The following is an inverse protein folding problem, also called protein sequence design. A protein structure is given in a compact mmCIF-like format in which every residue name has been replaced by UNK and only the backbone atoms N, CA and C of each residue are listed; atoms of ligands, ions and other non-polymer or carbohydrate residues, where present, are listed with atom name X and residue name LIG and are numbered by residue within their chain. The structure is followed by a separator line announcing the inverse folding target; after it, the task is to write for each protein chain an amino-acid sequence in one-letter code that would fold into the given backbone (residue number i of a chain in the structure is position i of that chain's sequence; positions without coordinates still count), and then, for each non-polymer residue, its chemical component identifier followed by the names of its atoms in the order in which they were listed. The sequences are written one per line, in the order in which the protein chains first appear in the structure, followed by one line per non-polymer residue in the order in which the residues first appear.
data_IF_437774530970
#
_entry.id   IF_437774530970
#
_cell.length_a   1.000
_cell.length_b   1.000
_cell.length_c   1.000
_cell.angle_alpha   90.00
_cell.angle_beta   90.00
_cell.angle_gamma   90.00
#
_symmetry.space_group_name_H-M   'P 1'
#
loop_
_entity.id
_entity.type
_entity.pdbx_description
1 polymer ?
#
# COMPACT_ATOMS: atom_id res chain seq x y z
N UNK A 1 37.82 -28.21 14.56
CA UNK A 1 36.65 -26.86 14.39
C UNK A 1 35.73 -27.18 14.15
N UNK A 2 35.28 -26.82 15.34
CA UNK A 2 33.84 -26.64 15.44
C UNK A 2 33.13 -25.81 15.11
N UNK A 3 32.28 -26.47 14.66
CA UNK A 3 30.81 -25.54 13.16
C UNK A 3 29.99 -24.97 14.90
N UNK A 4 29.57 -23.74 15.43
CA UNK A 4 28.79 -23.47 16.36
C UNK A 4 27.21 -23.18 15.35
N UNK A 5 26.30 -24.05 15.48
CA UNK A 5 25.18 -24.06 15.07
C UNK A 5 24.78 -22.93 15.93
N UNK A 6 24.54 -22.00 15.42
CA UNK A 6 23.11 -20.23 16.02
C UNK A 6 21.80 -20.72 16.16
N UNK A 7 21.68 -21.51 16.87
CA UNK A 7 20.13 -22.09 16.80
C UNK A 7 19.31 -20.99 17.50
N UNK A 8 18.78 -19.54 16.50
CA UNK A 8 18.29 -18.87 17.49
C UNK A 8 17.39 -19.31 17.52
N UNK A 9 16.76 -19.09 19.42
CA UNK A 9 15.51 -19.42 19.90
C UNK A 9 14.71 -18.38 19.58
N UNK A 10 13.61 -18.76 18.56
CA UNK A 10 12.51 -17.97 18.12
C UNK A 10 12.16 -17.52 19.33
N UNK A 11 11.73 -16.24 20.08
CA UNK A 11 11.11 -16.11 21.79
C UNK A 11 9.34 -16.64 20.87
N UNK A 12 9.05 -17.34 21.77
CA UNK A 12 7.22 -17.31 21.36
C UNK A 12 7.27 -15.86 21.83
N UNK A 13 5.87 -15.47 20.99
CA UNK A 13 5.56 -14.07 20.94
C UNK A 13 4.04 -14.28 21.04
N UNK A 14 3.70 -13.88 22.45
CA UNK A 14 2.76 -14.43 23.21
C UNK A 14 1.82 -13.25 22.92
N UNK A 15 0.78 -13.23 21.94
CA UNK A 15 -0.29 -12.74 21.55
C UNK A 15 -1.47 -12.62 22.91
N UNK A 16 -1.88 -11.44 22.78
CA UNK A 16 -3.10 -11.59 23.38
C UNK A 16 -4.22 -12.00 23.02
N UNK A 17 -5.31 -12.13 23.45
CA UNK A 17 -6.56 -12.18 23.30
C UNK A 17 -7.12 -11.50 22.47
N UNK A 18 -7.83 -12.23 21.16
CA UNK A 18 -8.21 -11.22 20.09
C UNK A 18 -9.98 -11.58 20.53
N UNK A 19 -10.08 -10.02 20.72
CA UNK A 19 -11.45 -9.57 20.96
C UNK A 19 -12.58 -9.18 19.95
N UNK A 20 -13.72 -9.13 20.15
CA UNK A 20 -14.55 -8.36 19.11
C UNK A 20 -14.15 -7.47 18.41
N UNK A 21 -13.61 -6.29 19.02
CA UNK A 21 -13.17 -4.91 18.01
C UNK A 21 -13.90 -4.23 17.77
N UNK A 22 -13.72 -3.33 16.53
CA UNK A 22 -14.89 -2.31 16.05
C UNK A 22 -14.36 -2.42 14.44
N UNK A 23 -15.49 -2.33 13.81
CA UNK A 23 -15.48 -2.41 12.64
C UNK A 23 -15.17 -1.11 11.76
N UNK A 24 -14.65 -0.25 13.04
CA UNK A 24 -14.41 1.22 12.00
C UNK A 24 -13.10 1.55 12.32
N UNK A 25 -11.91 2.16 12.20
CA UNK A 25 -11.94 2.58 10.75
C UNK A 25 -11.27 1.42 9.76
N UNK A 26 -11.53 0.98 8.83
CA UNK A 26 -10.98 0.22 8.19
C UNK A 26 -9.12 -0.18 8.02
N UNK A 27 -8.83 -1.49 8.13
CA UNK A 27 -7.56 -1.72 8.40
C UNK A 27 -6.82 -1.75 9.29
N UNK A 28 -5.81 -1.90 9.81
CA UNK A 28 -4.85 -2.21 11.26
C UNK A 28 -4.59 -0.83 11.88
N UNK A 29 -5.54 -0.68 12.98
CA UNK A 29 -5.36 0.41 13.35
C UNK A 29 -4.55 0.58 14.91
N UNK A 30 -4.04 0.74 15.60
CA UNK A 30 -3.51 1.21 16.90
C UNK A 30 -4.51 1.85 17.51
N UNK A 31 -4.97 1.05 18.80
CA UNK A 31 -5.87 1.56 20.08
C UNK A 31 -5.76 1.12 21.21
N UNK A 32 -5.78 1.51 22.31
CA UNK A 32 -6.02 1.35 23.74
C UNK A 32 -5.59 -0.36 24.24
N UNK A 33 -4.49 -0.83 24.29
CA UNK A 33 -4.61 -2.11 24.68
C UNK A 33 -4.01 -3.21 23.77
N UNK A 34 -4.00 -2.68 22.36
CA UNK A 34 -3.40 -3.54 20.98
C UNK A 34 -3.79 -2.95 20.10
N UNK A 35 -4.20 -3.61 18.98
CA UNK A 35 -4.35 -3.75 17.51
C UNK A 35 -5.64 -3.75 17.12
N UNK A 36 -6.81 -2.74 16.45
CA UNK A 36 -7.75 -3.04 16.18
C UNK A 36 -7.51 -3.41 14.24
N UNK A 37 -8.40 -4.04 14.14
CA UNK A 37 -8.14 -4.78 12.57
C UNK A 37 -9.83 -5.01 11.82
N UNK A 38 -10.33 -4.32 10.89
CA UNK A 38 -11.27 -3.87 10.22
C UNK A 38 -10.99 -4.27 8.47
N UNK A 39 -11.69 -5.18 7.97
CA UNK A 39 -11.42 -5.87 6.73
C UNK A 39 -13.15 -5.83 5.93
N UNK A 40 -13.29 -5.18 4.68
CA UNK A 40 -14.30 -5.64 3.86
C UNK A 40 -14.61 -6.49 3.19
N UNK A 41 -15.44 -7.83 3.37
CA UNK A 41 -15.88 -8.36 2.33
C UNK A 41 -17.30 -8.87 2.62
N UNK A 42 -17.79 -9.05 1.98
CA UNK A 42 -19.59 -8.63 1.66
C UNK A 42 -20.23 -10.47 1.66
N UNK A 43 -19.22 -11.13 0.64
CA UNK A 43 -19.33 -12.56 -0.23
C UNK A 43 -18.43 -13.71 1.38
N UNK A 44 -17.60 -13.12 1.62
CA UNK A 44 -16.64 -13.91 2.68
C UNK A 44 -17.61 -14.81 3.77
N UNK A 45 -17.11 -16.40 3.98
CA UNK A 45 -17.85 -16.95 5.27
C UNK A 45 -17.06 -16.93 6.17
N UNK A 46 -15.76 -16.46 6.41
CA UNK A 46 -14.97 -16.22 7.24
C UNK A 46 -13.95 -15.81 7.28
N UNK A 47 -13.02 -14.47 7.82
CA UNK A 47 -11.62 -13.95 7.60
C UNK A 47 -10.76 -14.62 8.44
N UNK A 48 -9.79 -14.83 8.24
CA UNK A 48 -8.59 -15.15 9.16
C UNK A 48 -7.36 -14.11 8.94
N UNK A 49 -6.64 -13.83 10.58
CA UNK A 49 -5.58 -13.01 10.83
C UNK A 49 -4.73 -13.64 10.82
N UNK A 50 -3.95 -13.66 10.11
CA UNK A 50 -2.48 -14.29 10.06
C UNK A 50 -1.65 -13.79 10.37
N UNK A 51 -0.45 -13.83 11.56
CA UNK A 51 0.45 -13.26 12.34
C UNK A 51 1.78 -13.59 11.77
N UNK A 52 2.95 -13.01 11.60
CA UNK A 52 4.04 -13.50 11.22
C UNK A 52 5.31 -12.82 12.01
N UNK A 53 6.21 -13.53 11.82
CA UNK A 53 7.36 -12.96 12.68
C UNK A 53 8.00 -11.06 11.53
N UNK A 54 9.21 -10.47 12.45
CA UNK A 54 9.20 -9.30 12.23
C UNK A 54 9.69 -9.00 10.53
N UNK A 55 10.65 -10.38 10.13
CA UNK A 55 10.94 -10.19 8.60
C UNK A 55 9.53 -10.36 7.67
N UNK A 56 8.61 -11.60 7.78
CA UNK A 56 7.58 -11.59 7.49
C UNK A 56 7.44 -12.80 6.82
N UNK A 57 8.31 -13.86 6.91
CA UNK A 57 8.77 -14.78 6.52
C UNK A 57 7.94 -16.27 7.02
N UNK A 58 7.54 -16.61 8.85
CA UNK A 58 7.27 -17.52 9.24
C UNK A 58 5.92 -16.83 9.65
N UNK A 59 4.70 -17.53 9.45
CA UNK A 59 3.21 -17.39 10.33
C UNK A 59 3.56 -17.99 11.37
N UNK A 60 3.13 -17.02 12.33
CA UNK A 60 3.35 -17.78 13.97
C UNK A 60 1.79 -18.17 14.33
N UNK A 61 0.86 -17.49 14.16
CA UNK A 61 -0.35 -17.59 14.51
C UNK A 61 -1.14 -17.08 13.34
N UNK A 62 -2.85 -17.95 13.59
CA UNK A 62 -3.98 -17.93 12.79
C UNK A 62 -5.26 -17.63 13.16
N UNK A 63 -6.14 -16.87 13.42
CA UNK A 63 -7.13 -16.09 14.14
C UNK A 63 -8.23 -15.73 13.39
N UNK A 64 -9.50 -16.25 13.29
CA UNK A 64 -10.44 -16.26 13.04
C UNK A 64 -11.25 -14.52 13.75
N UNK A 65 -11.13 -13.84 12.58
CA UNK A 65 -11.74 -12.46 13.08
C UNK A 65 -13.46 -12.80 13.68
N UNK A 66 -13.96 -12.68 14.83
CA UNK A 66 -14.69 -12.61 16.07
C UNK A 66 -15.65 -11.87 15.38
N UNK A 67 -15.71 -10.56 15.15
CA UNK A 67 -16.47 -9.77 15.26
C UNK A 67 -17.33 -9.68 13.58
N UNK A 68 -18.24 -9.15 13.08
CA UNK A 68 -18.86 -8.92 11.93
C UNK A 68 -20.27 -7.96 12.40
N UNK A 69 -20.16 -6.64 11.67
CA UNK A 69 -20.94 -5.92 11.36
C UNK A 69 -21.18 -5.32 9.94
N UNK A 70 -22.07 -6.30 9.42
CA UNK A 70 -23.09 -6.47 8.03
C UNK A 70 -21.88 -6.57 7.31
N UNK A 71 -21.06 -6.18 6.19
CA UNK A 71 -20.03 -6.68 5.45
C UNK A 71 -18.76 -6.44 5.82
N UNK A 72 -18.28 -6.15 7.22
CA UNK A 72 -17.32 -5.69 7.74
C UNK A 72 -16.57 -6.85 8.45
N UNK A 73 -15.64 -7.25 8.45
CA UNK A 73 -15.16 -8.15 9.61
C UNK A 73 -14.06 -7.41 10.72
N UNK A 74 -13.91 -7.94 11.90
CA UNK A 74 -12.98 -7.09 12.66
C UNK A 74 -13.13 -7.89 14.00
N UNK A 75 -11.92 -7.64 14.49
CA UNK A 75 -11.64 -7.93 15.87
C UNK A 75 -10.09 -7.35 16.51
N UNK A 76 -9.93 -6.85 17.74
CA UNK A 76 -8.69 -6.54 18.48
C UNK A 76 -8.24 -7.53 19.01
N UNK A 77 -7.04 -7.34 18.45
CA UNK A 77 -5.90 -8.34 19.41
C UNK A 77 -4.74 -7.46 20.35
N UNK A 78 -5.02 -8.21 21.53
CA UNK A 78 -4.35 -7.74 23.12
C UNK A 78 -2.75 -7.33 22.74
N UNK A 79 -1.94 -6.83 23.41
CA UNK A 79 -0.80 -6.71 23.79
C UNK A 79 0.02 -6.36 22.10
N UNK A 80 -0.79 -6.34 20.99
CA UNK A 80 -0.23 -6.20 19.97
C UNK A 80 0.44 -4.73 19.81
N UNK A 81 0.92 -4.57 18.71
CA UNK A 81 1.78 -2.89 18.58
C UNK A 81 2.13 -2.91 17.13
N UNK A 82 2.66 -1.59 17.06
CA UNK A 82 3.64 -1.22 15.78
C UNK A 82 4.89 -2.06 15.26
N UNK A 83 5.13 -2.36 14.22
CA UNK A 83 6.03 -3.42 13.98
C UNK A 83 5.38 -5.31 13.53
N UNK A 84 4.45 -4.98 14.04
CA UNK A 84 3.37 -6.66 13.80
C UNK A 84 3.61 -6.75 12.62
N UNK A 85 3.73 -8.04 12.24
CA UNK A 85 3.22 -7.65 10.46
C UNK A 85 2.55 -9.23 10.34
N UNK A 86 1.43 -8.90 9.17
CA UNK A 86 0.06 -9.30 9.35
C UNK A 86 -0.27 -9.60 7.76
N UNK A 87 -0.91 -10.59 7.34
CA UNK A 87 -2.00 -10.87 6.19
C UNK A 87 -3.15 -11.46 6.75
N UNK A 88 -4.27 -11.09 5.52
CA UNK A 88 -5.18 -11.88 5.73
C UNK A 88 -5.43 -13.52 5.40
N UNK A 89 -6.46 -14.58 5.24
CA UNK A 89 -7.51 -15.06 4.46
C UNK A 89 -8.59 -14.89 4.45
N UNK A 90 -9.43 -15.21 3.29
CA UNK A 90 -10.53 -15.56 3.49
C UNK A 90 -10.98 -16.55 2.76
N UNK A 91 -12.54 -16.98 3.55
CA UNK A 91 -13.02 -18.09 3.52
C UNK A 91 -14.74 -17.94 2.41
N UNK A 92 -14.59 -18.91 1.68
CA UNK A 92 -15.83 -18.33 0.49
C UNK A 92 -16.12 -19.29 -0.11
N UNK A 93 -17.19 -18.95 -1.41
CA UNK A 93 -17.14 -20.14 -2.65
C UNK A 93 -15.85 -19.63 -3.33
N UNK A 94 -15.38 -20.76 -4.59
CA UNK A 94 -14.57 -20.78 -5.38
C UNK A 94 -15.53 -21.41 -6.55
N UNK A 95 -16.55 -20.04 -6.63
CA UNK A 95 -17.25 -20.10 -8.29
C UNK A 95 -16.35 -19.41 -8.84
N UNK A 96 -15.50 -19.16 -9.62
CA UNK A 96 -15.23 -18.03 -10.71
C UNK A 96 -16.33 -17.63 -11.98
N UNK A 97 -17.14 -18.32 -12.10
CA UNK A 97 -18.01 -18.12 -13.35
C UNK A 97 -18.92 -17.29 -13.00
N UNK A 98 -19.07 -17.27 -11.58
CA UNK A 98 -20.07 -16.56 -10.57
C UNK A 98 -19.29 -14.94 -9.99
N UNK A 99 -17.97 -14.62 -10.14
CA UNK A 99 -17.29 -14.08 -9.75
C UNK A 99 -16.40 -14.13 -8.45
N UNK A 100 -17.28 -14.84 -7.68
CA UNK A 100 -15.93 -15.55 -6.56
C UNK A 100 -15.17 -16.48 -6.37
N UNK A 101 -13.92 -15.63 -6.03
CA UNK A 101 -12.35 -16.27 -5.96
C UNK A 101 -12.13 -16.46 -4.75
N UNK A 102 -12.49 -17.25 -3.57
CA UNK A 102 -11.87 -16.72 -2.12
C UNK A 102 -11.06 -18.25 -2.25
N UNK A 103 -10.07 -17.91 -1.92
CA UNK A 103 -8.67 -19.13 -1.46
C UNK A 103 -8.10 -18.98 -0.40
N UNK A 104 -8.44 -19.72 0.52
CA UNK A 104 -8.54 -19.73 2.01
C UNK A 104 -6.56 -20.36 1.73
N UNK A 105 -6.10 -20.59 0.97
CA UNK A 105 -4.79 -21.17 1.06
C UNK A 105 -3.84 -19.65 0.32
N UNK A 106 -4.25 -18.83 0.07
CA UNK A 106 -3.75 -17.34 0.00
C UNK A 106 -3.40 -16.60 0.99
N UNK A 107 -2.44 -15.85 1.01
CA UNK A 107 -2.18 -14.68 1.67
C UNK A 107 -2.81 -13.55 1.25
N UNK A 108 -3.46 -12.38 1.83
CA UNK A 108 -4.38 -11.90 1.06
C UNK A 108 -3.41 -10.29 2.10
N UNK A 109 -2.71 -9.21 1.27
CA UNK A 109 -2.52 -8.06 1.73
C UNK A 109 -3.54 -7.12 2.42
N UNK A 110 -4.05 -6.90 3.24
CA UNK A 110 -4.96 -5.94 3.27
C UNK A 110 -5.20 -4.61 2.34
N UNK A 111 -5.83 -4.12 2.25
CA UNK A 111 -5.91 -2.83 1.20
C UNK A 111 -5.99 -1.38 1.74
N UNK A 112 -5.76 -1.69 3.07
CA UNK A 112 -5.57 -0.59 3.42
C UNK A 112 -4.38 -0.26 4.38
N UNK A 113 -3.31 -1.22 3.98
CA UNK A 113 -1.83 -1.28 4.49
C UNK A 113 -1.08 -0.06 4.34
N UNK A 114 -0.45 0.45 5.20
CA UNK A 114 0.53 2.04 5.08
C UNK A 114 1.47 1.34 5.14
N UNK A 115 2.04 0.32 5.02
CA UNK A 115 3.60 -0.37 5.16
C UNK A 115 3.70 -1.54 4.68
N UNK A 116 4.15 -2.23 3.63
CA UNK A 116 4.06 -3.81 2.89
C UNK A 116 5.52 -4.17 3.06
N UNK A 117 4.91 -5.21 3.23
CA UNK A 117 6.49 -6.18 3.44
C UNK A 117 6.62 -7.15 2.53
N UNK A 118 7.96 -7.83 1.99
CA UNK A 118 8.01 -8.81 1.47
C UNK A 118 8.13 -8.46 0.00
N UNK A 119 7.88 -9.10 -1.34
CA UNK A 119 8.03 -9.27 -2.41
C UNK A 119 6.93 -10.19 -3.09
N UNK A 120 6.61 -9.85 -4.17
CA UNK A 120 5.59 -10.54 -5.35
C UNK A 120 6.68 -11.36 -6.40
N UNK A 121 6.79 -12.92 -5.74
CA UNK A 121 7.78 -13.58 -6.78
C UNK A 121 6.97 -14.58 -7.77
N UNK A 122 6.81 -14.13 -8.98
CA UNK A 122 5.76 -14.73 -10.09
C UNK A 122 6.11 -16.22 -10.08
N UNK A 123 7.45 -17.10 -9.82
CA UNK A 123 7.50 -18.42 -10.05
C UNK A 123 7.20 -18.89 -8.74
N UNK A 124 7.13 -18.35 -7.34
CA UNK A 124 7.06 -18.48 -6.19
C UNK A 124 5.66 -18.61 -5.36
N UNK A 125 4.52 -19.14 -5.84
CA UNK A 125 3.58 -18.55 -5.68
C UNK A 125 2.64 -18.76 -3.73
N UNK A 126 3.57 -18.78 -3.25
CA UNK A 126 3.15 -18.64 -1.45
C UNK A 126 4.07 -18.53 -1.00
N UNK A 127 5.61 -18.40 -0.82
CA UNK A 127 6.29 -18.08 0.16
C UNK A 127 7.11 -16.41 0.23
N UNK A 128 6.17 -15.99 -0.73
CA UNK A 128 6.79 -14.38 -1.15
C UNK A 128 5.61 -13.60 -1.17
N UNK A 129 4.52 -13.81 -0.08
CA UNK A 129 2.79 -13.11 -0.21
C UNK A 129 3.60 -11.52 0.31
N UNK A 130 2.89 -10.38 -0.48
CA UNK A 130 2.94 -9.70 0.49
C UNK A 130 2.28 -9.45 1.67
N UNK A 131 2.76 -8.62 2.70
CA UNK A 131 1.99 -8.81 4.01
C UNK A 131 1.99 -7.30 4.05
N UNK A 132 0.95 -6.96 5.62
CA UNK A 132 1.15 -5.97 6.15
C UNK A 132 1.87 -5.55 7.38
N UNK A 133 2.64 -4.59 7.43
CA UNK A 133 3.00 -3.87 8.64
C UNK A 133 2.67 -2.97 9.55
N UNK A 134 1.81 -3.37 10.99
CA UNK A 134 1.31 -2.24 11.58
C UNK A 134 2.42 -0.90 12.04
N UNK A 135 2.10 -0.44 11.76
CA UNK A 135 2.67 1.57 11.85
C UNK A 135 2.06 2.25 13.12
N UNK A 136 2.88 2.87 13.50
CA UNK A 136 2.43 4.18 14.31
C UNK A 136 1.83 5.42 13.61
N UNK A 137 0.57 6.46 13.67
CA UNK A 137 0.40 7.36 13.43
C UNK A 137 1.84 8.19 13.33
N UNK A 138 1.79 9.37 12.99
CA UNK A 138 2.45 10.37 12.87
C UNK A 138 1.85 11.48 13.97
N UNK A 139 2.50 11.86 14.90
CA UNK A 139 2.55 12.76 15.66
C UNK A 139 1.67 14.10 14.71
N UNK A 140 0.34 14.63 15.19
CA UNK A 140 0.05 15.95 14.75
C UNK A 140 0.84 16.76 15.67
N UNK A 141 2.42 17.19 14.72
CA UNK A 141 2.92 18.75 14.98
C UNK A 141 3.74 19.10 14.09
N UNK A 142 3.65 20.72 14.11
CA UNK A 142 4.68 21.12 13.43
C UNK A 142 5.48 21.01 11.85
N UNK A 143 4.45 20.97 10.90
CA UNK A 143 4.46 20.94 9.92
C UNK A 143 4.91 22.25 9.42
N UNK A 144 5.69 22.12 8.29
CA UNK A 144 5.54 23.83 7.28
C UNK A 144 4.43 23.80 6.85
N UNK A 145 4.03 25.31 6.97
CA UNK A 145 2.86 25.99 5.98
C UNK A 145 2.66 25.49 5.03
N UNK A 146 1.55 24.60 4.21
CA UNK A 146 1.57 24.85 2.75
C UNK A 146 1.66 25.87 1.58
N UNK A 147 2.19 26.06 0.98
CA UNK A 147 2.58 27.25 0.01
C UNK A 147 1.06 27.53 -0.07
N UNK A 148 0.17 26.77 -0.92
CA UNK A 148 -1.28 27.86 -1.08
C UNK A 148 -1.16 28.42 -2.46
N UNK A 149 -0.37 28.13 -3.53
CA UNK A 149 -0.38 28.87 -5.08
C UNK A 149 -1.52 29.62 -5.50
N UNK A 150 -2.10 30.86 -5.71
CA UNK A 150 -3.36 30.41 -6.73
C UNK A 150 -2.76 29.44 -7.87
N UNK A 151 -4.09 29.61 -8.41
CA UNK A 151 -3.87 28.89 -9.63
C UNK A 151 -3.45 29.39 -10.72
N UNK A 152 -3.84 31.13 -10.73
CA UNK A 152 -3.35 31.80 -11.81
C UNK A 152 -2.23 31.89 -11.94
N UNK A 153 -1.34 31.70 -10.80
CA UNK A 153 0.11 31.88 -10.20
C UNK A 153 0.77 30.62 -10.58
N UNK A 154 0.32 29.60 -10.57
CA UNK A 154 0.90 28.19 -10.67
C UNK A 154 1.53 27.57 -11.85
N UNK A 155 2.50 27.30 -11.77
CA UNK A 155 3.40 26.36 -12.51
C UNK A 155 3.90 24.89 -12.43
N UNK A 156 3.09 24.09 -12.88
CA UNK A 156 3.35 22.62 -12.52
C UNK A 156 4.62 21.93 -13.13
N UNK A 157 5.41 21.17 -12.70
CA UNK A 157 6.30 20.80 -13.34
C UNK A 157 6.60 18.76 -12.96
N UNK A 158 5.46 18.05 -13.84
CA UNK A 158 5.75 16.77 -13.51
C UNK A 158 7.39 16.08 -13.43
N UNK A 159 7.29 15.21 -12.68
CA UNK A 159 8.89 15.04 -12.26
C UNK A 159 8.77 13.22 -11.39
N UNK A 160 9.33 12.55 -12.22
CA UNK A 160 9.69 10.76 -11.70
C UNK A 160 10.47 11.12 -10.94
N UNK A 161 10.40 10.74 -9.42
CA UNK A 161 11.55 10.56 -8.61
C UNK A 161 12.51 10.30 -9.13
N UNK A 162 12.52 9.32 -9.16
CA UNK A 162 13.79 7.96 -9.74
C UNK A 162 14.41 9.15 -10.84
N UNK A 163 13.71 9.46 -11.74
CA UNK A 163 14.65 10.22 -13.07
C UNK A 163 14.51 11.40 -12.96
N UNK A 164 14.26 12.20 -12.14
CA UNK A 164 15.22 13.88 -11.97
C UNK A 164 16.49 13.45 -11.52
N UNK A 165 16.65 13.06 -10.37
CA UNK A 165 17.58 13.31 -10.01
C UNK A 165 18.82 12.24 -10.06
N UNK A 166 19.15 10.91 -10.93
CA UNK A 166 19.53 9.99 -10.91
C UNK A 166 20.84 10.27 -11.91
N UNK A 167 20.72 11.53 -13.00
CA UNK A 167 22.07 11.57 -13.18
C UNK A 167 22.36 13.44 -12.81
N UNK A 168 21.92 13.64 -11.31
CA UNK A 168 21.87 15.22 -11.45
C UNK A 168 23.03 15.66 -10.66
N UNK A 169 24.18 15.99 -11.04
CA UNK A 169 25.73 16.32 -10.33
C UNK A 169 25.27 17.00 -9.14
N UNK A 170 24.77 17.50 -8.99
CA UNK A 170 24.50 18.49 -7.81
C UNK A 170 23.97 17.43 -6.95
N UNK A 171 23.22 16.76 -6.68
CA UNK A 171 22.80 15.50 -5.97
C UNK A 171 24.07 14.42 -5.58
N UNK A 172 23.93 14.30 -4.55
CA UNK A 172 25.39 13.41 -3.59
C UNK A 172 24.74 11.78 -4.24
N UNK A 173 25.90 10.98 -4.92
CA UNK A 173 25.24 9.74 -5.17
C UNK A 173 24.55 8.86 -4.69
N UNK A 174 24.51 8.83 -3.37
CA UNK A 174 23.90 8.17 -2.24
C UNK A 174 22.03 7.90 -2.31
N UNK A 175 21.86 9.34 -2.91
CA UNK A 175 20.81 9.90 -2.66
C UNK A 175 20.33 10.37 -4.18
N UNK A 176 20.63 10.04 -5.55
CA UNK A 176 20.17 10.04 -6.37
C UNK A 176 19.33 9.45 -6.59
N UNK A 177 18.12 9.11 -7.48
CA UNK A 177 16.59 8.48 -7.00
C UNK A 177 15.99 8.43 -6.51
N UNK A 178 16.05 9.06 -5.22
CA UNK A 178 15.42 8.69 -3.79
C UNK A 178 14.29 10.22 -4.03
N UNK A 179 13.24 9.92 -2.92
CA UNK A 179 12.80 11.15 -2.01
C UNK A 179 13.64 12.61 -1.61
N UNK A 180 14.42 11.86 -0.75
CA UNK A 180 15.51 12.77 -0.37
C UNK A 180 16.43 13.19 -1.42
N UNK A 181 16.81 12.65 -2.38
CA UNK A 181 17.68 13.14 -4.14
C UNK A 181 16.53 14.45 -4.06
N UNK A 182 15.54 14.00 -4.31
CA UNK A 182 14.33 15.04 -5.08
C UNK A 182 13.97 16.07 -3.73
N UNK A 183 14.25 16.32 -2.63
CA UNK A 183 14.26 17.07 -1.23
C UNK A 183 15.84 18.19 -1.73
N UNK A 184 16.98 17.52 -1.84
CA UNK A 184 17.96 18.24 -1.89
C UNK A 184 18.52 19.57 -2.56
N UNK A 185 18.91 20.26 -1.93
CA UNK A 185 19.27 21.67 -2.06
C UNK A 185 19.25 21.86 -3.57
N UNK A 186 20.07 21.06 -4.54
CA UNK A 186 20.17 21.22 -5.78
C UNK A 186 18.94 20.86 -6.66
N UNK A 187 17.95 19.75 -6.29
CA UNK A 187 17.14 19.82 -6.51
C UNK A 187 15.89 21.07 -6.67
N UNK A 188 15.66 21.09 -5.55
CA UNK A 188 14.86 22.48 -5.11
C UNK A 188 15.60 23.93 -5.71
N UNK A 189 16.83 23.89 -5.82
CA UNK A 189 17.11 25.33 -6.55
C UNK A 189 16.63 25.39 -8.11
N UNK A 190 16.87 24.05 -8.94
CA UNK A 190 16.51 23.88 -9.77
C UNK A 190 14.89 24.30 -10.15
N UNK A 191 14.07 23.90 -9.43
CA UNK A 191 12.76 24.00 -9.68
C UNK A 191 12.63 25.48 -9.39
N UNK A 192 12.98 26.16 -8.19
CA UNK A 192 12.88 28.00 -8.31
C UNK A 192 13.55 28.59 -9.17
N UNK A 193 14.57 28.29 -10.46
CA UNK A 193 15.12 28.65 -10.98
C UNK A 193 14.53 28.91 -12.50
N UNK A 194 13.30 27.82 -12.42
CA UNK A 194 12.54 27.88 -13.13
C UNK A 194 10.95 27.81 -13.36
N UNK A 195 10.95 28.88 -11.68
CA UNK A 195 9.65 29.32 -11.49
C UNK A 195 8.35 28.28 -11.27
N UNK A 196 8.48 26.95 -11.04
CA UNK A 196 7.66 25.89 -10.39
C UNK A 196 7.18 26.74 -9.31
N UNK A 197 6.27 26.27 -8.88
CA UNK A 197 5.51 26.26 -7.82
C UNK A 197 4.30 25.19 -7.37
N UNK A 198 4.32 24.16 -8.08
CA UNK A 198 3.99 22.93 -8.03
C UNK A 198 4.83 21.53 -8.44
N UNK A 199 5.14 20.44 -7.67
CA UNK A 199 5.78 19.59 -8.31
C UNK A 199 4.62 18.37 -8.42
N UNK A 200 4.16 17.89 -9.94
CA UNK A 200 3.64 16.60 -10.17
C UNK A 200 4.55 15.20 -9.89
N UNK A 201 4.47 14.46 -8.91
CA UNK A 201 4.99 13.61 -8.78
C UNK A 201 4.09 12.15 -9.59
N UNK A 202 5.04 11.74 -10.35
CA UNK A 202 4.57 10.71 -11.02
C UNK A 202 4.71 8.93 -9.88
N UNK A 203 3.56 8.16 -10.34
CA UNK A 203 2.83 7.30 -9.40
C UNK A 203 4.21 6.89 -8.54
N UNK A 204 3.74 7.49 -6.88
CA UNK A 204 4.55 7.23 -5.72
C UNK A 204 4.12 6.07 -5.05
N UNK A 205 2.72 5.67 -5.17
CA UNK A 205 2.45 4.46 -4.70
C UNK A 205 3.29 3.50 -4.97
N UNK A 206 3.48 2.17 -3.87
CA UNK A 206 3.86 0.53 -3.89
C UNK A 206 3.03 -0.21 -5.20
N UNK A 207 3.85 -0.29 -6.51
CA UNK A 207 3.28 -1.01 -6.83
C UNK A 207 4.39 -1.99 -7.78
N UNK A 208 3.52 -2.97 -8.56
CA UNK A 208 4.65 -4.56 -9.12
C UNK A 208 4.78 -4.32 -10.17
N UNK A 209 6.18 -4.62 -10.59
CA UNK A 209 6.66 -5.39 -12.04
C UNK A 209 6.24 -6.31 -12.35
N UNK A 210 5.07 -5.76 -13.75
CA UNK A 210 4.78 -7.13 -14.34
C UNK A 210 5.31 -8.48 -14.39
N UNK A 211 4.43 -9.34 -15.13
CA UNK A 211 5.28 -10.92 -14.86
C UNK A 211 6.06 -10.67 -16.20
N UNK A 212 5.76 -10.05 -17.26
CA UNK A 212 6.78 -10.12 -18.37
C UNK A 212 7.64 -9.05 -18.36
N UNK A 213 7.74 -8.21 -17.26
CA UNK A 213 9.22 -6.87 -17.54
C UNK A 213 9.70 -8.03 -16.28
N UNK A 214 9.61 -8.85 -15.24
CA UNK A 214 10.68 -9.68 -14.65
C UNK A 214 10.55 -10.56 -15.38
N UNK A 215 10.23 -11.17 -16.17
CA UNK A 215 10.95 -12.58 -16.71
C UNK A 215 11.85 -11.54 -17.86
N UNK A 216 11.95 -10.77 -18.03
CA UNK A 216 13.16 -9.95 -18.87
C UNK A 216 14.21 -9.22 -17.82
N UNK A 217 13.85 -9.35 -16.42
CA UNK A 217 15.01 -8.80 -15.59
C UNK A 217 14.74 -7.01 -15.33
N UNK A 218 13.63 -6.50 -15.71
CA UNK A 218 13.04 -5.54 -16.02
C UNK A 218 12.55 -5.22 -15.11
N UNK A 219 12.19 -3.83 -14.38
CA UNK A 219 11.01 -3.23 -13.43
C UNK A 219 10.22 -2.52 -14.22
N UNK A 220 9.80 -2.05 -13.68
CA UNK A 220 7.98 -1.07 -14.21
C UNK A 220 8.42 -0.11 -13.65
N UNK A 221 8.97 0.90 -14.61
CA UNK A 221 9.77 2.37 -14.28
C UNK A 221 8.52 3.11 -13.81
N UNK A 222 7.36 3.22 -14.48
CA UNK A 222 6.20 4.62 -14.17
C UNK A 222 5.36 4.24 -13.34
N UNK A 223 5.67 3.21 -12.31
CA UNK A 223 4.56 2.99 -11.42
C UNK A 223 3.05 3.26 -11.25
N UNK A 224 2.52 2.92 -12.40
CA UNK A 224 0.68 2.75 -12.88
C UNK A 224 0.12 1.16 -12.60
N UNK A 225 1.33 0.34 -11.65
CA UNK A 225 0.97 -1.19 -11.69
C UNK A 225 0.70 -0.83 -9.90
N UNK A 226 -0.42 -0.17 -9.40
CA UNK A 226 -0.42 -0.13 -8.03
C UNK A 226 -0.92 -1.50 -7.38
N UNK A 227 -0.35 -2.05 -6.20
CA UNK A 227 -0.78 -2.96 -5.39
C UNK A 227 -0.80 -2.37 -3.61
N UNK A 228 -0.32 -1.05 -2.99
CA UNK A 228 -0.14 -0.24 -2.31
C UNK A 228 -1.23 1.07 -2.26
N UNK A 229 -2.47 1.58 -2.17
CA UNK A 229 -2.57 2.56 -2.10
C UNK A 229 -2.52 3.31 -1.47
N UNK A 230 -1.93 2.54 0.05
CA UNK A 230 -1.66 3.73 1.35
C UNK A 230 -0.18 3.73 1.68
N UNK A 231 0.44 2.59 1.21
CA UNK A 231 1.74 2.60 1.01
C UNK A 231 2.66 3.25 -0.14
N UNK A 232 3.70 3.62 0.51
CA UNK A 232 4.45 4.48 -0.75
C UNK A 232 5.42 3.71 -1.10
N UNK A 233 6.34 3.68 -2.50
CA UNK A 233 7.06 2.67 -3.38
C UNK A 233 8.39 2.90 -2.20
N UNK A 234 8.84 1.90 -1.55
CA UNK A 234 9.95 1.76 -1.21
C UNK A 234 11.23 1.73 -2.04
N UNK A 235 10.82 1.50 -3.12
CA UNK A 235 12.54 1.76 -3.88
C UNK A 235 13.06 3.19 -4.69
N UNK A 236 11.86 4.00 -4.26
CA UNK A 236 12.09 5.45 -3.87
C UNK A 236 12.71 6.10 -2.63
N UNK A 237 13.23 5.42 -1.88
CA UNK A 237 13.92 5.73 -0.58
C UNK A 237 15.34 5.19 -0.13
N UNK A 238 16.09 6.12 0.32
CA UNK A 238 17.52 6.08 0.31
C UNK A 238 17.36 5.42 2.11
N UNK A 239 16.70 5.56 2.69
CA UNK A 239 16.34 4.99 3.97
C UNK A 239 15.54 3.80 4.25
N UNK A 240 15.73 3.23 5.56
CA UNK A 240 14.95 2.07 6.06
C UNK A 240 13.82 2.35 6.41
N UNK A 241 13.09 3.40 6.52
CA UNK A 241 11.82 3.77 6.63
C UNK A 241 11.22 4.81 5.44
N UNK A 242 10.72 3.73 4.55
CA UNK A 242 10.06 5.02 2.88
C UNK A 242 9.28 6.00 2.93
N UNK A 243 8.24 5.45 4.26
CA UNK A 243 7.11 6.74 4.59
C UNK A 243 7.59 7.92 5.09
N UNK A 244 8.88 7.79 6.09
CA UNK A 244 9.12 8.78 6.93
C UNK A 244 9.64 9.58 6.20
N UNK A 245 10.95 8.93 4.94
CA UNK A 245 12.00 10.15 3.85
C UNK A 245 10.37 10.58 2.82
N UNK A 246 9.59 10.21 2.63
CA UNK A 246 8.45 10.86 1.65
C UNK A 246 8.39 11.94 2.48
N UNK A 247 7.79 11.71 3.46
CA UNK A 247 6.76 12.73 4.65
C UNK A 247 7.97 13.76 4.82
N UNK A 248 9.07 13.44 4.90
CA UNK A 248 10.49 14.59 4.65
C UNK A 248 10.63 15.28 3.70
N UNK A 249 10.53 14.75 2.49
CA UNK A 249 10.40 15.38 1.01
C UNK A 249 9.54 16.06 0.97
N UNK A 250 8.04 16.16 1.15
CA UNK A 250 6.87 17.17 0.89
C UNK A 250 7.17 18.01 1.75
N UNK A 251 7.36 17.83 3.21
CA UNK A 251 7.85 19.24 4.23
C UNK A 251 9.24 20.25 3.79
N UNK A 252 10.07 19.11 3.20
CA UNK A 252 11.19 20.12 2.54
C UNK A 252 10.83 20.70 1.15
N UNK A 253 9.99 20.23 0.37
CA UNK A 253 9.40 21.15 -0.62
C UNK A 253 8.53 22.49 -0.20
N UNK A 254 7.43 21.83 0.98
CA UNK A 254 6.89 23.01 1.37
C UNK A 254 7.73 24.18 1.90
N UNK A 255 8.43 23.58 2.79
CA UNK A 255 9.50 25.08 3.17
C UNK A 255 9.95 25.46 2.27
N UNK A 256 9.98 25.18 1.34
CA UNK A 256 10.75 26.16 0.18
C UNK A 256 9.35 26.49 -1.01
N UNK A 257 8.71 26.51 -0.62
CA UNK A 257 7.69 27.66 -0.99
C UNK A 257 6.72 26.18 -2.45
N UNK A 258 7.20 25.39 -2.41
CA UNK A 258 7.12 24.35 -3.41
C UNK A 258 5.65 23.33 -2.95
N UNK A 259 4.71 23.48 -3.38
CA UNK A 259 3.37 22.36 -3.46
C UNK A 259 3.92 20.66 -4.24
N UNK A 260 3.26 19.95 -3.83
CA UNK A 260 3.09 18.15 -4.10
C UNK A 260 2.11 18.10 -4.57
N UNK A 261 1.30 17.79 -5.63
CA UNK A 261 0.57 16.99 -6.11
C UNK A 261 1.09 15.33 -6.63
N UNK A 262 0.17 14.47 -6.45
CA UNK A 262 0.55 13.54 -7.11
C UNK A 262 -0.21 12.47 -8.15
N UNK A 263 0.29 12.23 -8.83
CA UNK A 263 -0.82 11.24 -9.85
C UNK A 263 -0.51 9.94 -9.47
N UNK A 264 -2.06 9.42 -9.51
CA UNK A 264 -2.59 8.66 -8.75
C UNK A 264 -3.39 7.67 -9.67
N UNK A 265 -3.10 6.13 -9.56
CA UNK A 265 -4.24 5.22 -10.28
C UNK A 265 -5.48 4.68 -9.03
N UNK A 266 -6.80 4.89 -9.44
CA UNK A 266 -7.88 4.08 -9.32
C UNK A 266 -8.89 3.54 -10.09
N UNK A 267 -8.15 3.24 -10.82
CA UNK A 267 -9.18 2.86 -11.84
C UNK A 267 -8.76 1.29 -11.55
N UNK A 268 -7.99 0.99 -11.65
CA UNK A 268 -7.66 -0.68 -11.52
C UNK A 268 -6.67 -0.81 -10.78
N UNK A 269 -6.08 -2.33 -10.42
CA UNK A 269 -5.05 -3.07 -9.68
C UNK A 269 -4.14 -3.67 -10.02
N UNK A 270 -2.89 -4.13 -9.67
CA UNK A 270 -1.72 -4.82 -10.32
C UNK A 270 -2.09 -6.16 -10.18
N UNK A 271 -3.40 -6.75 -9.53
CA UNK A 271 -3.93 -8.29 -9.92
C UNK A 271 -4.31 -8.53 -11.24
N UNK A 272 -4.17 -7.54 -12.62
CA UNK A 272 -4.61 -7.76 -13.73
C UNK A 272 -5.81 -8.39 -14.01
N UNK A 273 -5.92 -9.19 -14.81
CA UNK A 273 -7.26 -9.81 -15.21
C UNK A 273 -7.86 -10.96 -14.61
N UNK A 274 -8.57 -12.27 -15.10
CA UNK A 274 -9.18 -13.01 -14.29
C UNK A 274 -8.03 -13.83 -14.18
N UNK A 275 -7.14 -14.25 -14.86
CA UNK A 275 -6.34 -15.23 -14.56
C UNK A 275 -4.89 -14.76 -13.73
N UNK A 276 -4.99 -13.18 -13.43
CA UNK A 276 -3.92 -13.17 -12.74
C UNK A 276 -3.56 -13.41 -11.32
N UNK A 277 -2.80 -12.65 -10.63
CA UNK A 277 -2.44 -13.18 -9.37
C UNK A 277 -3.47 -12.77 -8.25
N UNK A 278 -3.77 -13.50 -6.97
CA UNK A 278 -4.37 -13.46 -5.83
C UNK A 278 -3.56 -12.77 -4.78
N UNK A 279 -3.82 -11.32 -4.97
CA UNK A 279 -2.95 -10.79 -3.95
C UNK A 279 -3.37 -10.31 -2.59
N UNK A 280 -4.76 -9.52 -2.64
CA UNK A 280 -5.57 -8.56 -2.19
C UNK A 280 -6.87 -8.39 -2.45
N UNK A 281 -7.17 -7.96 -3.31
CA UNK A 281 -9.02 -7.62 -3.37
C UNK A 281 -10.14 -8.84 -3.96
N UNK A 282 -9.50 -9.49 -4.79
CA UNK A 282 -9.36 -10.43 -5.08
C UNK A 282 -9.59 -11.64 -4.37
N UNK A 283 -9.32 -11.70 -3.93
CA UNK A 283 -8.97 -12.66 -2.38
C UNK A 283 -10.09 -12.20 -1.28
N UNK A 284 -10.04 -11.31 -1.24
CA UNK A 284 -10.87 -10.82 -0.22
C UNK A 284 -12.61 -10.34 -0.97
N UNK A 285 -12.64 -9.91 -2.07
CA UNK A 285 -14.04 -10.07 -2.42
C UNK A 285 -14.30 -9.68 -3.97
N UNK A 286 -13.60 -10.34 -5.21
CA UNK A 286 -13.56 -10.23 -6.46
C UNK A 286 -14.80 -9.34 -6.63
N UNK A 287 -16.03 -10.31 -6.99
CA UNK A 287 -17.16 -9.77 -7.00
C UNK A 287 -18.10 -8.20 -6.88
N UNK A 288 -17.24 -7.75 -5.13
CA UNK A 288 -17.56 -6.69 -4.45
C UNK A 288 -16.47 -5.55 -5.41
N UNK A 289 -15.54 -5.76 -5.37
CA UNK A 289 -14.39 -4.97 -5.49
C UNK A 289 -14.13 -4.75 -6.80
N UNK A 290 -14.55 -5.84 -8.02
CA UNK A 290 -14.03 -5.66 -9.63
C UNK A 290 -14.97 -5.14 -10.19
N UNK A 291 -15.05 -4.90 -11.51
CA UNK A 291 -16.48 -4.42 -12.49
C UNK A 291 -16.26 -5.77 -12.91
N UNK A 292 -17.29 -6.20 -13.29
CA UNK A 292 -17.58 -7.53 -14.48
C UNK A 292 -18.03 -7.04 -15.32
N UNK A 293 -18.16 -7.64 -16.24
CA UNK A 293 -19.62 -7.11 -17.47
C UNK A 293 -20.98 -7.49 -17.06
N UNK A 294 -21.83 -7.04 -17.31
CA UNK A 294 -23.11 -7.14 -17.47
C UNK A 294 -23.84 -8.38 -17.74
N UNK A 295 -24.48 -9.38 -16.84
CA UNK A 295 -24.96 -10.62 -16.94
C UNK A 295 -23.79 -11.55 -17.10
N UNK A 296 -22.65 -11.64 -16.78
CA UNK A 296 -21.00 -12.52 -17.17
C UNK A 296 -20.15 -12.22 -15.58
N UNK A 297 -21.02 -12.14 -14.69
CA UNK A 297 -20.32 -11.67 -13.36
C UNK A 297 -18.97 -12.63 -12.92
N UNK A 298 -18.20 -13.72 -13.82
CA UNK A 298 -17.02 -14.02 -13.92
C UNK A 298 -16.48 -13.77 -15.16
N UNK A 299 -16.71 -12.47 -15.70
CA UNK A 299 -15.76 -11.76 -16.54
C UNK A 299 -15.26 -10.55 -16.30
N UNK A 300 -14.11 -10.31 -16.00
CA UNK A 300 -13.97 -8.51 -15.67
C UNK A 300 -14.77 -7.83 -16.83
N UNK A 301 -14.42 -6.34 -16.33
CA UNK A 301 -14.77 -5.27 -17.37
C UNK A 301 -13.57 -4.61 -17.51
N UNK A 302 -13.00 -4.23 -18.89
CA UNK A 302 -11.67 -3.69 -19.06
C UNK A 302 -11.82 -2.47 -19.63
N UNK A 303 -12.19 -1.26 -19.05
CA UNK A 303 -12.65 -0.39 -19.88
C UNK A 303 -11.43 0.54 -20.09
N UNK A 304 -10.22 0.82 -19.20
CA UNK A 304 -9.80 1.04 -19.40
C UNK A 304 -8.04 0.57 -20.16
N UNK A 305 -8.54 -0.64 -20.59
CA UNK A 305 -7.33 -1.24 -21.14
C UNK A 305 -5.88 -2.50 -20.04
N UNK A 306 -6.51 -2.11 -18.83
CA UNK A 306 -5.49 -2.68 -17.91
C UNK A 306 -5.80 -3.69 -16.99
N UNK A 307 -7.05 -4.34 -17.79
CA UNK A 307 -7.26 -5.53 -17.17
C UNK A 307 -8.22 -6.13 -16.25
N UNK A 308 -8.59 -5.34 -15.41
CA UNK A 308 -9.17 -4.73 -14.53
C UNK A 308 -9.68 -3.54 -14.17
N UNK A 309 -10.71 -3.77 -13.61
CA UNK A 309 -11.52 -2.32 -13.31
C UNK A 309 -12.16 -2.04 -11.96
N UNK A 310 -11.55 -1.37 -10.66
CA UNK A 310 -12.34 -1.28 -9.78
C UNK A 310 -13.91 -0.81 -9.95
N UNK A 311 -14.92 -1.57 -8.96
CA UNK A 311 -16.31 -0.95 -9.20
C UNK A 311 -16.18 0.26 -8.08
N UNK A 312 -15.92 1.54 -8.54
CA UNK A 312 -16.19 2.55 -7.57
C UNK A 312 -17.91 2.88 -7.51
N UNK A 313 -18.79 2.26 -8.20
CA UNK A 313 -20.08 2.31 -7.94
C UNK A 313 -20.38 1.75 -6.55
N UNK A 314 -20.08 0.50 -6.58
CA UNK A 314 -19.80 -0.03 -4.99
C UNK A 314 -19.30 1.15 -3.71
N UNK A 315 -19.80 1.11 -2.67
CA UNK A 315 -19.74 1.89 -1.69
C UNK A 315 -18.60 1.93 -0.73
N UNK A 316 -18.21 0.65 -0.67
CA UNK A 316 -17.29 0.24 0.30
C UNK A 316 -15.66 0.50 -0.19
N UNK A 317 -15.55 0.09 -1.91
CA UNK A 317 -14.50 0.72 -3.30
C UNK A 317 -14.51 2.52 -3.17
N UNK A 318 -15.51 2.99 -3.74
CA UNK A 318 -15.46 4.24 -3.06
C UNK A 318 -15.03 4.85 -2.24
N UNK A 319 -15.49 4.29 -0.73
CA UNK A 319 -14.64 4.63 0.54
C UNK A 319 -13.36 4.22 0.78
N UNK A 320 -13.14 3.11 0.37
CA UNK A 320 -11.32 2.85 0.65
C UNK A 320 -10.71 4.36 -0.47
N UNK A 321 -11.18 5.17 -1.68
CA UNK A 321 -10.63 5.71 -2.65
C UNK A 321 -10.62 7.06 -1.68
N UNK A 322 -11.55 7.16 -0.92
CA UNK A 322 -11.71 8.66 -0.12
C UNK A 322 -11.12 8.58 0.58
N UNK A 323 -10.84 7.35 1.51
CA UNK A 323 -9.84 6.94 3.15
C UNK A 323 -8.47 7.16 2.20
N UNK A 324 -8.17 6.81 1.29
CA UNK A 324 -6.82 7.41 0.88
C UNK A 324 -6.53 8.61 0.87
N UNK A 325 -7.37 9.83 0.13
CA UNK A 325 -7.35 10.87 -0.44
C UNK A 325 -6.89 11.47 0.89
N UNK A 326 -8.24 11.30 1.95
CA UNK A 326 -7.87 12.12 2.70
C UNK A 326 -6.25 11.67 4.25
N UNK A 327 -6.19 10.45 3.86
CA UNK A 327 -4.82 9.80 4.39
C UNK A 327 -3.75 10.57 4.01
N UNK A 328 -3.68 10.84 2.63
CA UNK A 328 -2.65 12.27 2.17
C UNK A 328 -2.76 13.03 2.14
N UNK A 329 -3.95 13.59 2.01
CA UNK A 329 -4.06 15.13 2.45
C UNK A 329 -3.58 15.70 3.99
N UNK A 330 -4.20 14.47 5.01
CA UNK A 330 -4.26 14.73 6.24
C UNK A 330 -2.87 14.34 7.05
N UNK A 331 -2.54 13.31 6.72
CA UNK A 331 -0.96 12.59 7.12
C UNK A 331 -0.20 12.54 6.43
N UNK A 332 0.13 13.15 5.57
CA UNK A 332 1.55 13.31 4.56
C UNK A 332 1.45 14.67 4.00
N UNK A 333 0.17 15.31 3.91
CA UNK A 333 -0.14 16.25 3.94
C UNK A 333 0.73 17.14 2.29
N UNK A 334 0.14 16.06 1.49
CA UNK A 334 0.38 16.63 -0.30
C UNK A 334 -1.22 17.47 -0.62
N UNK A 335 -0.36 18.39 -1.10
CA UNK A 335 -1.62 19.38 -1.94
C UNK A 335 -2.86 19.27 -3.05
N UNK A 336 -2.49 17.93 -3.46
CA UNK A 336 -3.19 17.48 -4.80
C UNK A 336 -3.09 15.94 -4.89
#
# INVERSE_FOLDING_TARGET
AQSASHSGTVRAVNFGPLGIGQAWPLGAHRVAGGVNFAVFSEHADAIELCLFDSAGEHELARLTLPGRSGDIWHGQLGGAGAGLVYALRAHGPWQPERGHRFDPDKWLLDPYAREIVGGLDWQRDRAHALKARVIDEWPAAGDPPRPRTALADSVLYEVHVKGLTMRHPGVPEALRGTYAGLASDAAIAHFKRLGVTAINLLPVHQHLDEERLAAHGLMNYWGYNTIGFFAVEPRYASSAVPRDEFRAMVRSLHAAGLEVILDVVYNHSAETDAEGPTISWRGLDNLAYYRSLPGQPGMLDNPTGCDNAFDLRHLRVLQMVMARLRYRALQIEVDG
#
